data_IF_810208154752
#
_entry.id   IF_810208154752
#
_cell.length_a   1.000
_cell.length_b   1.000
_cell.length_c   1.000
_cell.angle_alpha   90.00
_cell.angle_beta   90.00
_cell.angle_gamma   90.00
#
_symmetry.space_group_name_H-M   'P 1'
#
loop_
_entity.id
_entity.type
_entity.pdbx_description
1 polymer ?
#
# COMPACT_ATOMS: atom_id res chain seq x y z
N UNK A 1 -14.90 -4.47 36.80
CA UNK A 1 -14.85 -5.36 35.45
C UNK A 1 -16.31 -6.06 35.35
N UNK A 2 -17.10 -5.49 34.00
CA UNK A 2 -18.19 -5.68 33.77
C UNK A 2 -18.39 -7.47 32.52
N UNK A 3 -18.70 -8.60 33.07
CA UNK A 3 -18.42 -9.90 32.60
C UNK A 3 -19.16 -9.56 31.51
N UNK A 4 -19.00 -9.62 29.93
CA UNK A 4 -20.15 -9.63 29.15
C UNK A 4 -20.75 -11.00 29.12
N UNK A 5 -22.04 -11.17 29.37
CA UNK A 5 -22.59 -12.61 29.21
C UNK A 5 -23.00 -13.38 27.94
N UNK A 6 -23.33 -14.54 27.85
CA UNK A 6 -23.76 -15.17 25.84
C UNK A 6 -24.76 -14.17 25.73
N UNK A 7 -25.41 -13.77 26.00
CA UNK A 7 -26.83 -13.19 25.52
C UNK A 7 -25.79 -12.02 25.23
N UNK A 8 -25.36 -10.60 25.87
CA UNK A 8 -24.64 -9.51 25.77
C UNK A 8 -23.83 -10.15 24.64
N UNK A 9 -22.84 -10.93 24.00
CA UNK A 9 -22.34 -11.73 23.16
C UNK A 9 -23.10 -11.65 21.66
N UNK A 10 -24.22 -12.48 21.80
CA UNK A 10 -25.29 -12.31 21.03
C UNK A 10 -26.03 -10.97 20.44
N UNK A 11 -26.08 -10.31 21.66
CA UNK A 11 -26.85 -9.09 21.17
C UNK A 11 -25.77 -8.11 20.48
N UNK A 12 -24.45 -7.97 20.99
CA UNK A 12 -23.91 -7.03 20.13
C UNK A 12 -23.56 -7.29 18.99
N UNK A 13 -23.10 -9.01 18.99
CA UNK A 13 -23.08 -9.45 17.53
C UNK A 13 -24.37 -9.47 15.95
N UNK A 14 -25.44 -9.14 17.08
CA UNK A 14 -26.37 -9.12 15.83
C UNK A 14 -26.40 -7.83 15.48
N UNK A 15 -25.56 -6.74 16.86
CA UNK A 15 -26.30 -5.38 16.40
C UNK A 15 -25.17 -4.76 15.85
N UNK A 16 -23.85 -4.87 15.47
CA UNK A 16 -22.36 -5.02 14.89
C UNK A 16 -23.57 -5.55 13.08
N UNK A 17 -23.96 -6.98 12.66
CA UNK A 17 -24.26 -7.01 11.80
C UNK A 17 -25.81 -5.71 11.03
N UNK A 18 -26.25 -4.68 12.42
CA UNK A 18 -27.38 -4.41 11.90
C UNK A 18 -26.72 -2.96 11.29
N UNK A 19 -25.85 -2.76 12.02
CA UNK A 19 -25.10 -0.94 11.62
C UNK A 19 -23.55 -1.06 10.74
N UNK A 20 -23.28 -2.66 10.29
CA UNK A 20 -22.28 -2.59 9.35
C UNK A 20 -23.11 -2.28 7.42
N UNK A 21 -22.76 -1.52 7.07
CA UNK A 21 -22.77 -1.34 5.84
C UNK A 21 -22.45 -2.28 5.40
N UNK A 22 -23.23 -3.35 4.29
CA UNK A 22 -23.06 -3.72 3.31
C UNK A 22 -21.75 -3.38 2.59
N UNK A 23 -20.61 -3.63 2.43
CA UNK A 23 -19.50 -3.29 1.44
C UNK A 23 -18.06 -3.16 1.71
N UNK A 24 -17.30 -2.49 0.69
CA UNK A 24 -15.85 -1.94 1.48
C UNK A 24 -16.16 -0.80 2.23
N UNK A 25 -16.88 -0.33 2.32
CA UNK A 25 -17.13 0.55 3.27
C UNK A 25 -17.13 0.19 4.61
N UNK A 26 -17.39 -0.56 5.34
CA UNK A 26 -17.07 -1.80 6.82
C UNK A 26 -15.78 -1.72 7.03
N UNK A 27 -14.57 -2.07 5.83
CA UNK A 27 -13.43 -2.64 5.23
C UNK A 27 -12.88 -1.59 5.69
N UNK A 28 -13.01 -0.06 4.56
CA UNK A 28 -12.58 1.44 5.17
C UNK A 28 -12.53 1.60 6.39
N UNK A 29 -13.99 1.82 7.12
CA UNK A 29 -14.13 2.35 8.52
C UNK A 29 -13.77 1.41 9.72
N UNK A 30 -13.43 0.39 9.55
CA UNK A 30 -12.43 -0.55 10.58
C UNK A 30 -11.00 -0.44 10.02
N UNK A 31 -10.34 -0.51 8.71
CA UNK A 31 -9.15 -0.13 8.63
C UNK A 31 -8.69 1.20 9.29
N UNK A 32 -9.52 2.31 9.72
CA UNK A 32 -9.36 3.33 9.98
C UNK A 32 -9.50 3.38 11.59
N UNK A 33 -10.27 2.83 12.30
CA UNK A 33 -10.38 2.26 13.35
C UNK A 33 -8.91 1.28 14.14
N UNK A 34 -8.46 1.05 13.44
CA UNK A 34 -7.23 -0.24 14.34
C UNK A 34 -6.42 0.70 14.61
N UNK A 35 -6.15 1.10 15.45
CA UNK A 35 -5.06 1.39 15.70
C UNK A 35 -4.41 0.60 16.76
N UNK A 36 -3.47 0.00 15.68
CA UNK A 36 -3.16 -0.93 17.02
C UNK A 36 -1.15 -0.72 17.24
N UNK A 37 -0.59 -1.10 17.87
CA UNK A 37 0.37 -0.21 18.84
C UNK A 37 1.71 -0.62 18.26
N UNK A 38 2.12 1.16 17.76
CA UNK A 38 3.27 1.48 17.02
C UNK A 38 4.80 1.19 17.55
N UNK A 39 5.77 0.99 16.79
CA UNK A 39 7.02 1.06 17.07
C UNK A 39 7.44 2.59 16.39
N UNK A 40 7.17 3.52 17.47
CA UNK A 40 6.93 5.00 16.68
C UNK A 40 8.04 5.19 15.99
N UNK A 41 9.13 4.67 16.27
CA UNK A 41 10.63 5.25 16.24
C UNK A 41 10.69 4.86 14.54
N UNK A 42 10.15 3.69 13.77
CA UNK A 42 10.33 3.05 12.52
C UNK A 42 9.52 3.87 11.81
N UNK A 43 8.04 3.89 12.04
CA UNK A 43 7.57 4.87 11.30
C UNK A 43 7.72 6.46 10.93
N UNK A 44 8.40 6.99 12.19
CA UNK A 44 9.24 8.29 12.09
C UNK A 44 10.02 8.25 11.24
N UNK A 45 11.56 6.98 11.04
CA UNK A 45 12.24 7.07 10.65
C UNK A 45 11.63 6.89 9.03
N UNK A 46 11.07 6.42 8.74
CA UNK A 46 10.18 6.20 7.10
C UNK A 46 9.79 7.16 6.59
N UNK A 47 9.15 7.96 7.63
CA UNK A 47 8.36 9.29 7.28
C UNK A 47 9.64 10.41 7.42
N UNK A 48 10.24 10.40 8.34
CA UNK A 48 11.52 11.18 8.29
C UNK A 48 12.45 10.88 7.05
N UNK A 49 12.89 9.67 6.73
CA UNK A 49 13.36 9.42 5.51
C UNK A 49 12.68 10.28 4.18
N UNK A 50 11.48 9.87 3.97
CA UNK A 50 10.69 10.29 3.25
C UNK A 50 10.49 11.78 2.98
N UNK A 51 10.75 12.87 3.94
CA UNK A 51 9.99 14.13 4.50
C UNK A 51 11.90 14.75 4.25
N UNK A 52 13.07 14.22 4.71
CA UNK A 52 14.45 15.46 4.72
C UNK A 52 14.68 15.57 4.04
N UNK A 53 15.02 16.57 3.36
CA UNK A 53 15.61 17.53 2.61
C UNK A 53 17.33 17.24 2.63
N UNK A 54 17.84 16.85 3.93
CA UNK A 54 19.07 16.78 4.10
C UNK A 54 19.85 15.67 4.19
N UNK A 55 19.53 15.06 3.68
CA UNK A 55 20.25 13.33 3.15
C UNK A 55 20.69 13.70 1.62
N UNK A 56 21.26 14.68 1.79
CA UNK A 56 22.05 15.06 0.22
C UNK A 56 23.12 14.37 0.31
N UNK A 57 23.74 13.53 0.93
CA UNK A 57 24.97 12.99 1.24
C UNK A 57 24.38 11.20 1.28
N UNK A 58 23.48 10.62 1.68
CA UNK A 58 22.65 9.70 0.68
C UNK A 58 21.21 9.83 -0.19
N UNK A 59 21.62 9.77 -1.42
CA UNK A 59 20.50 10.01 -2.20
C UNK A 59 19.35 9.56 -2.14
N UNK A 60 18.75 10.83 -1.26
CA UNK A 60 17.15 9.95 -0.81
C UNK A 60 15.95 10.85 -1.51
N UNK A 61 16.36 12.37 -2.13
CA UNK A 61 15.27 13.44 -2.50
C UNK A 61 15.09 13.42 -4.22
N UNK A 62 15.69 12.69 -5.31
CA UNK A 62 15.98 12.21 -6.46
C UNK A 62 14.97 11.24 -6.60
N UNK A 63 14.49 10.38 -6.32
CA UNK A 63 13.43 9.22 -6.46
C UNK A 63 12.19 10.10 -6.97
N UNK A 64 12.29 11.17 -7.31
CA UNK A 64 11.11 11.53 -8.67
C UNK A 64 10.06 12.10 -8.11
N UNK A 65 10.01 12.94 -6.66
CA UNK A 65 9.25 13.79 -6.58
C UNK A 65 7.44 13.28 -6.23
N UNK A 66 7.92 12.21 -5.34
CA UNK A 66 6.53 11.49 -5.21
C UNK A 66 5.93 12.31 -3.73
N UNK A 67 4.54 12.21 -3.90
CA UNK A 67 3.98 12.83 -2.51
C UNK A 67 2.97 12.24 -2.51
N UNK A 68 2.84 10.73 -1.28
CA UNK A 68 2.23 10.13 -1.07
C UNK A 68 0.51 10.66 -0.01
N UNK A 69 -0.46 11.20 -0.44
CA UNK A 69 -1.58 11.28 0.51
C UNK A 69 -2.04 10.74 1.39
N UNK A 70 -1.75 9.22 1.48
CA UNK A 70 -2.14 8.26 2.85
C UNK A 70 -1.21 7.74 2.44
N UNK A 71 -1.37 6.37 3.90
CA UNK A 71 -0.76 5.58 3.84
C UNK A 71 -1.60 4.62 4.56
N UNK A 72 -1.13 3.22 4.04
CA UNK A 72 -2.10 1.94 4.81
C UNK A 72 -0.82 1.52 5.70
N UNK A 73 -0.92 0.77 6.89
CA UNK A 73 0.34 0.07 7.73
C UNK A 73 -1.19 -0.96 8.08
N UNK A 74 -0.66 -2.33 7.84
CA UNK A 74 -1.20 -3.84 7.82
C UNK A 74 -0.70 -4.32 8.74
N UNK A 75 -0.67 -4.88 9.64
CA UNK A 75 -0.20 -5.93 10.57
C UNK A 75 -0.65 -7.27 10.75
N UNK A 76 0.14 -8.15 10.16
CA UNK A 76 -0.13 -9.59 10.16
C UNK A 76 -0.35 -10.70 11.82
N UNK A 77 -0.78 -11.79 11.45
CA UNK A 77 -1.24 -12.48 13.23
C UNK A 77 0.07 -12.73 13.66
N UNK A 78 1.09 -12.59 12.75
CA UNK A 78 2.51 -13.10 13.16
C UNK A 78 3.22 -11.59 13.79
N UNK A 79 2.82 -10.84 13.41
CA UNK A 79 3.48 -8.97 13.61
C UNK A 79 4.20 -8.15 12.38
N UNK A 80 4.48 -9.06 11.11
CA UNK A 80 4.80 -8.49 10.41
C UNK A 80 4.19 -7.05 10.22
N UNK A 81 4.30 -6.01 9.66
CA UNK A 81 3.76 -4.81 9.42
C UNK A 81 4.35 -4.88 7.71
N UNK A 82 3.48 -4.54 7.14
CA UNK A 82 3.50 -3.75 5.70
C UNK A 82 2.86 -2.33 5.66
N UNK A 83 4.04 -1.38 5.44
CA UNK A 83 3.31 -0.05 5.68
C UNK A 83 3.40 0.46 3.37
N UNK A 84 2.48 0.96 3.19
CA UNK A 84 1.96 0.93 1.91
C UNK A 84 1.78 2.97 1.73
N UNK A 85 2.53 3.41 0.96
CA UNK A 85 2.24 4.95 0.84
C UNK A 85 1.38 4.56 -0.83
N UNK A 86 0.50 5.51 -0.43
CA UNK A 86 -0.29 5.93 -1.81
C UNK A 86 -0.73 7.00 -2.00
N UNK A 87 -0.30 7.54 -3.17
CA UNK A 87 -0.47 8.68 -4.15
C UNK A 87 -1.54 8.47 -5.26
N UNK A 88 -3.07 8.92 -4.99
CA UNK A 88 -3.86 9.80 -6.18
C UNK A 88 -3.84 10.51 -6.81
N UNK A 89 -3.68 10.21 -7.95
CA UNK A 89 -3.47 11.31 -8.73
C UNK A 89 -3.30 11.21 -10.54
N UNK A 90 -3.65 12.55 -11.47
CA UNK A 90 -3.94 11.99 -12.69
C UNK A 90 -2.62 11.59 -13.37
N UNK A 91 -2.14 10.50 -14.02
CA UNK A 91 -1.02 10.03 -14.45
C UNK A 91 -1.13 10.60 -15.78
N UNK A 92 -2.05 11.18 -16.28
CA UNK A 92 -2.23 11.36 -17.66
C UNK A 92 -1.52 12.30 -18.56
N UNK A 93 -0.64 13.38 -17.61
CA UNK A 93 0.45 13.73 -18.51
C UNK A 93 1.99 12.98 -18.06
N UNK A 94 1.83 12.09 -17.29
CA UNK A 94 3.54 11.46 -16.60
C UNK A 94 3.89 10.53 -18.18
N UNK A 95 5.14 10.56 -17.96
CA UNK A 95 6.24 10.07 -18.83
C UNK A 95 6.00 8.49 -18.30
N UNK A 96 6.57 7.23 -18.72
CA UNK A 96 6.42 6.01 -18.13
C UNK A 96 7.53 5.85 -17.42
N UNK A 97 8.49 6.46 -17.86
CA UNK A 97 9.83 6.46 -16.93
C UNK A 97 10.00 7.60 -16.05
N UNK A 98 8.49 8.03 -15.99
CA UNK A 98 8.74 8.95 -14.87
C UNK A 98 8.80 8.40 -13.33
N UNK A 99 9.96 8.76 -12.82
CA UNK A 99 10.24 8.45 -11.38
C UNK A 99 9.48 8.79 -10.52
N UNK A 100 8.02 8.83 -10.39
CA UNK A 100 7.58 8.58 -9.36
C UNK A 100 6.68 7.28 -9.81
N UNK A 101 6.65 6.50 -10.83
CA UNK A 101 6.14 5.79 -11.26
C UNK A 101 7.32 4.43 -10.71
N UNK A 102 8.59 4.70 -11.33
CA UNK A 102 9.74 4.03 -10.54
C UNK A 102 9.77 3.91 -9.00
N UNK A 103 9.24 4.74 -7.98
CA UNK A 103 9.22 5.00 -7.23
C UNK A 103 8.87 3.82 -6.10
N UNK A 104 7.97 2.49 -6.41
CA UNK A 104 7.92 1.54 -5.90
C UNK A 104 9.39 0.68 -5.91
N UNK A 105 10.23 0.86 -6.55
CA UNK A 105 11.67 0.33 -6.83
C UNK A 105 12.38 0.83 -5.69
N UNK A 106 12.25 2.23 -5.67
CA UNK A 106 13.22 3.07 -4.60
C UNK A 106 12.98 2.78 -3.19
N UNK A 107 11.04 2.38 -3.03
CA UNK A 107 11.09 2.12 -1.49
C UNK A 107 12.01 0.89 -1.40
N UNK A 108 12.07 0.15 -1.46
CA UNK A 108 12.47 -1.26 -1.29
C UNK A 108 14.38 -1.12 -0.72
N UNK A 109 14.83 0.43 -1.56
CA UNK A 109 16.40 0.34 -0.88
C UNK A 109 16.33 0.99 0.95
N UNK A 110 14.70 1.82 0.79
CA UNK A 110 14.56 2.08 2.31
C UNK A 110 14.47 1.18 3.32
N UNK A 111 13.35 -0.17 2.72
CA UNK A 111 13.17 -1.06 3.34
C UNK A 111 14.68 -2.01 3.26
N UNK A 112 15.29 -2.22 2.77
CA UNK A 112 16.77 -2.87 2.72
C UNK A 112 17.25 -2.07 3.87
N UNK A 113 17.66 -0.91 4.15
CA UNK A 113 18.22 -0.21 4.60
C UNK A 113 17.90 0.29 6.02
N UNK A 114 16.38 -0.12 6.27
CA UNK A 114 15.74 -0.10 7.67
C UNK A 114 16.68 -1.32 8.34
N UNK A 115 16.55 -2.55 7.68
CA UNK A 115 16.99 -4.19 7.63
C UNK A 115 16.62 -4.63 8.80
N UNK A 116 15.01 -4.17 8.90
CA UNK A 116 13.67 -5.02 9.14
C UNK A 116 13.54 -6.30 8.86
N UNK A 117 13.54 -7.58 9.10
CA UNK A 117 13.18 -8.47 8.73
C UNK A 117 11.09 -8.26 8.82
N UNK A 118 10.73 -7.68 9.70
CA UNK A 118 9.13 -7.88 10.15
C UNK A 118 8.49 -6.73 9.42
N UNK A 119 9.15 -5.66 8.20
CA UNK A 119 9.01 -4.72 7.67
C UNK A 119 8.97 -4.82 6.10
N UNK A 120 7.65 -4.94 5.43
CA UNK A 120 7.54 -4.37 4.25
C UNK A 120 7.59 -2.94 4.10
N UNK A 121 7.68 -2.28 2.73
CA UNK A 121 7.51 -1.12 2.15
C UNK A 121 7.35 -0.75 0.76
N UNK A 122 6.15 -0.44 0.48
CA UNK A 122 5.32 -0.77 -0.95
C UNK A 122 4.94 0.81 -1.23
N UNK A 123 5.16 1.38 -2.27
CA UNK A 123 4.03 2.45 -2.92
C UNK A 123 3.36 2.56 -4.04
N UNK A 124 1.97 3.07 -4.35
CA UNK A 124 0.99 2.75 -5.40
C UNK A 124 0.78 4.24 -5.46
N UNK A 125 0.77 4.45 -6.99
CA UNK A 125 -0.01 5.33 -8.02
C UNK A 125 -1.59 5.10 -7.88
N UNK A 126 -2.34 6.08 -7.12
CA UNK A 126 -3.74 5.41 -7.65
C UNK A 126 -4.49 6.53 -8.43
N UNK A 127 -4.35 5.91 -9.81
CA UNK A 127 -4.79 6.04 -11.04
C UNK A 127 -6.61 7.31 -10.94
N UNK A 128 -7.02 7.92 -10.93
CA UNK A 128 -7.94 8.89 -11.65
C UNK A 128 -8.28 8.86 -13.31
N UNK A 129 -7.05 8.29 -13.87
CA UNK A 129 -7.06 8.11 -15.65
C UNK A 129 -7.08 6.77 -15.90
N UNK A 130 -8.30 6.55 -16.90
CA UNK A 130 -8.49 5.38 -17.44
C UNK A 130 -7.62 4.50 -18.19
N UNK A 131 -7.09 2.81 -17.63
CA UNK A 131 -6.01 2.62 -18.37
C UNK A 131 -6.20 2.60 -19.74
N UNK A 132 -7.36 2.91 -20.35
CA UNK A 132 -7.53 2.76 -21.80
C UNK A 132 -6.88 4.06 -22.57
N UNK A 133 -6.84 5.29 -22.02
CA UNK A 133 -6.00 6.45 -22.07
C UNK A 133 -4.70 6.21 -21.93
N UNK A 134 -4.14 5.66 -21.01
CA UNK A 134 -2.89 5.01 -20.51
C UNK A 134 -2.28 3.86 -21.58
N UNK A 135 -2.50 2.96 -21.67
CA UNK A 135 -2.61 2.13 -23.15
C UNK A 135 -2.11 2.97 -24.40
N UNK A 136 -2.96 3.99 -24.84
CA UNK A 136 -2.68 4.36 -25.81
C UNK A 136 -1.67 5.20 -25.85
N UNK A 137 -1.56 5.80 -24.66
CA UNK A 137 -0.21 6.61 -24.69
C UNK A 137 1.13 6.36 -24.22
N UNK A 138 1.44 5.43 -23.38
CA UNK A 138 2.27 4.66 -22.89
C UNK A 138 2.14 2.90 -23.83
N UNK A 139 1.87 3.10 -25.07
CA UNK A 139 1.69 2.05 -26.32
C UNK A 139 2.44 0.51 -26.28
N UNK A 140 2.99 0.21 -24.82
CA UNK A 140 4.00 -0.81 -25.01
C UNK A 140 3.23 -1.37 -23.60
N UNK A 141 2.57 -1.49 -22.68
CA UNK A 141 2.20 -1.67 -21.10
C UNK A 141 0.37 -1.54 -21.45
N UNK A 142 0.08 -2.68 -21.57
CA UNK A 142 -0.92 -2.97 -20.97
C UNK A 142 -1.58 -3.31 -19.28
N UNK A 143 -2.65 -2.65 -18.78
CA UNK A 143 -3.19 -2.33 -17.56
C UNK A 143 -2.49 -3.11 -16.35
N UNK A 144 -2.67 -4.93 -16.79
CA UNK A 144 -1.82 -5.39 -16.23
C UNK A 144 -0.32 -5.03 -15.96
N UNK A 145 0.48 -4.77 -16.67
CA UNK A 145 1.63 -4.72 -16.59
C UNK A 145 1.84 -2.99 -16.08
N UNK A 146 0.67 -2.21 -16.06
CA UNK A 146 0.53 -1.18 -15.34
C UNK A 146 0.46 -1.51 -13.72
N UNK A 147 0.15 -2.11 -13.45
CA UNK A 147 -0.17 -3.21 -12.40
C UNK A 147 1.05 -3.30 -11.37
N UNK A 148 1.98 -4.30 -12.40
CA UNK A 148 3.38 -4.37 -11.82
C UNK A 148 4.11 -3.32 -12.06
N UNK A 149 3.87 -2.28 -12.50
CA UNK A 149 4.54 -0.95 -11.75
C UNK A 149 3.70 -0.04 -10.78
N UNK A 150 3.27 -0.76 -9.80
CA UNK A 150 2.61 -0.23 -8.97
C UNK A 150 0.80 0.70 -9.40
N UNK A 151 1.15 0.71 -10.60
CA UNK A 151 -0.33 1.97 -10.76
C UNK A 151 -1.73 1.03 -11.13
N UNK A 152 -2.73 1.53 -10.10
CA UNK A 152 -3.63 0.81 -10.17
C UNK A 152 -4.78 1.97 -10.69
N UNK A 153 -6.21 1.58 -11.00
CA UNK A 153 -6.67 2.74 -11.33
C UNK A 153 -8.15 2.78 -10.88
N UNK A 154 -8.40 3.69 -9.92
CA UNK A 154 -9.07 3.67 -9.30
C UNK A 154 -10.81 3.41 -9.31
N UNK A 155 -11.06 4.40 -10.09
CA UNK A 155 -12.29 4.50 -11.11
C UNK A 155 -12.90 2.77 -11.71
N UNK A 156 -12.00 2.54 -12.69
CA UNK A 156 -12.40 1.21 -12.65
C UNK A 156 -12.30 -0.15 -12.37
N UNK A 157 -11.47 0.15 -11.09
CA UNK A 157 -11.41 -1.11 -9.73
C UNK A 157 -12.30 -0.46 -8.71
N UNK A 158 -13.21 0.13 -9.06
CA UNK A 158 -13.91 0.64 -7.76
C UNK A 158 -13.82 -0.08 -6.79
N UNK A 159 -14.31 -1.45 -6.88
CA UNK A 159 -14.74 -2.03 -6.31
C UNK A 159 -13.25 -3.24 -5.75
N UNK A 160 -12.39 -3.03 -6.01
CA UNK A 160 -10.98 -4.28 -6.08
C UNK A 160 -10.21 -3.25 -6.16
N UNK A 161 -9.96 -2.06 -6.12
CA UNK A 161 -8.47 -1.27 -6.15
C UNK A 161 -8.24 -1.66 -4.45
N UNK A 162 -9.23 -1.33 -3.90
CA UNK A 162 -8.48 -1.24 -2.19
C UNK A 162 -7.80 -3.09 -1.94
N UNK A 163 -8.71 -4.38 -2.67
CA UNK A 163 -8.32 -5.53 -2.85
C UNK A 163 -7.22 -6.01 -3.31
N UNK A 164 -6.64 -4.72 -4.79
CA UNK A 164 -5.28 -4.73 -5.07
C UNK A 164 -4.31 -4.45 -4.66
N UNK A 165 -4.37 -3.38 -3.55
CA UNK A 165 -4.02 -2.72 -3.20
C UNK A 165 -3.21 -3.70 -1.63
N UNK A 166 -4.47 -4.22 -0.90
CA UNK A 166 -4.32 -5.09 -0.15
C UNK A 166 -3.76 -6.29 -0.56
N UNK A 167 -4.17 -6.98 -1.38
CA UNK A 167 -3.30 -8.40 -1.86
C UNK A 167 -2.31 -9.00 -1.91
N UNK A 168 -1.69 -7.94 -2.18
CA UNK A 168 -0.08 -8.00 -2.19
C UNK A 168 0.83 -8.42 -0.85
N UNK A 169 0.30 -8.78 -0.09
CA UNK A 169 0.61 -9.25 1.53
C UNK A 169 0.90 -10.84 1.01
N UNK A 170 0.35 -11.08 -0.07
CA UNK A 170 0.17 -13.05 0.16
C UNK A 170 1.19 -13.13 -1.19
N UNK A 171 1.93 -14.24 -0.83
CA UNK A 171 2.66 -14.77 -2.12
C UNK A 171 3.42 -14.33 -3.48
N UNK A 172 4.38 -13.27 -2.64
CA UNK A 172 5.70 -13.20 -3.82
C UNK A 172 6.90 -13.68 -2.73
N UNK A 173 6.82 -14.13 -2.02
CA UNK A 173 7.73 -14.88 -0.86
C UNK A 173 8.21 -16.53 -1.24
N UNK A 174 7.00 -16.72 -2.13
CA UNK A 174 7.24 -18.53 -2.18
C UNK A 174 7.96 -18.87 -3.74
N UNK A 175 8.05 -17.67 -4.51
CA UNK A 175 8.59 -17.66 -6.07
C UNK A 175 10.25 -17.71 -6.13
N UNK A 176 11.00 -16.74 -4.88
CA UNK A 176 12.38 -16.29 -4.96
C UNK A 176 13.81 -17.65 -4.78
N UNK A 177 12.94 -18.62 -4.48
CA UNK A 177 13.48 -19.90 -3.68
C UNK A 177 13.61 -21.12 -4.70
N UNK A 178 13.32 -21.33 -5.86
CA UNK A 178 13.62 -22.38 -6.89
C UNK A 178 14.06 -21.39 -8.29
N UNK A 179 15.96 -21.16 -7.87
CA UNK A 179 16.42 -21.76 -9.35
C UNK A 179 17.77 -21.94 -8.71
N UNK A 180 18.34 -22.94 -8.29
CA UNK A 180 19.10 -23.81 -8.88
C UNK A 180 18.87 -24.94 -9.72
N UNK A 181 18.99 -25.17 -10.80
CA UNK A 181 20.77 -26.22 -11.49
C UNK A 181 21.55 -25.41 -11.92
N UNK A 182 23.00 -25.65 -12.00
CA UNK A 182 23.65 -26.29 -12.18
C UNK A 182 24.70 -27.14 -12.21
#
# INVERSE_FOLDING_TARGET
MSTITPYHAKYFAWDLTRHAPQGLDCLSMSLFDAKVDLNPHQIEAVLFALRSPLSKSAGFFEAGNFHPDFMLWLVDADGRQHVRFVDPKSVRQMGFEDPQIDFYKNIKDIENRLADPDLTLDSYILSDTSSADMEHRWKSFNKAQMLEHHVVFLYEDKERYLQTILADNAENHSQQKIKEPT
#
